data_IF_570104194528
#
_entry.id   IF_570104194528
#
_cell.length_a   1.000
_cell.length_b   1.000
_cell.length_c   1.000
_cell.angle_alpha   90.00
_cell.angle_beta   90.00
_cell.angle_gamma   90.00
#
_symmetry.space_group_name_H-M   'P 1'
#
loop_
_entity.id
_entity.type
_entity.pdbx_description
1 polymer ?
#
# COMPACT_ATOMS: atom_id res chain seq x y z
N UNK A 1 45.09 10.54 22.57
CA UNK A 1 43.48 11.20 22.72
C UNK A 1 42.81 10.93 21.65
N UNK A 2 42.14 10.37 21.05
CA UNK A 2 40.89 9.73 20.23
C UNK A 2 40.00 9.26 20.54
N UNK A 3 39.02 10.32 20.75
CA UNK A 3 37.29 10.03 21.16
C UNK A 3 36.52 8.84 19.87
N UNK A 4 36.69 7.74 20.73
CA UNK A 4 35.88 7.20 19.66
C UNK A 4 34.38 7.05 20.10
N UNK A 5 33.38 7.90 19.71
CA UNK A 5 32.08 8.07 19.66
C UNK A 5 31.28 6.62 19.23
N UNK A 6 30.47 6.06 20.32
CA UNK A 6 29.91 4.76 20.28
C UNK A 6 28.78 5.01 19.72
N UNK A 7 28.34 4.55 18.29
CA UNK A 7 27.11 4.05 17.83
C UNK A 7 26.30 3.04 18.43
N UNK A 8 26.33 3.29 19.33
CA UNK A 8 24.78 2.46 20.33
C UNK A 8 24.10 1.83 19.71
N UNK A 9 24.37 0.56 19.30
CA UNK A 9 23.16 -0.54 18.72
C UNK A 9 21.04 0.01 18.50
N UNK A 10 21.46 0.91 17.50
CA UNK A 10 19.54 1.25 17.18
C UNK A 10 19.76 1.69 15.88
N UNK A 11 19.94 -0.09 15.41
CA UNK A 11 19.54 0.17 13.50
C UNK A 11 18.20 -0.62 13.71
N UNK A 12 17.13 0.82 14.02
CA UNK A 12 15.64 -0.56 13.95
C UNK A 12 15.32 -0.83 12.97
N UNK A 13 15.23 -1.81 13.24
CA UNK A 13 14.47 -3.11 12.57
C UNK A 13 12.85 -2.05 12.11
N UNK A 14 12.48 -1.79 11.07
CA UNK A 14 11.36 -0.98 10.57
C UNK A 14 10.75 -2.37 10.56
N UNK A 15 9.67 -1.81 11.90
CA UNK A 15 8.37 -3.40 11.22
C UNK A 15 7.33 -2.54 10.53
N UNK A 16 6.83 -3.47 9.43
CA UNK A 16 5.96 -2.36 8.80
C UNK A 16 4.79 -3.13 9.04
N UNK A 17 4.35 -2.78 10.11
CA UNK A 17 2.39 -3.75 9.95
C UNK A 17 1.54 -3.24 8.73
N UNK A 18 1.96 -3.97 7.96
CA UNK A 18 0.94 -3.81 6.90
C UNK A 18 0.02 -4.51 6.65
N UNK A 19 -1.24 -3.14 6.64
CA UNK A 19 -2.88 -3.99 7.62
C UNK A 19 -3.48 -4.28 6.38
N UNK A 20 -3.31 -3.63 4.72
CA UNK A 20 -4.32 -3.73 3.48
C UNK A 20 -3.14 -3.91 2.37
N UNK A 21 -3.76 -4.86 1.75
CA UNK A 21 -3.47 -5.09 0.13
C UNK A 21 -4.28 -3.68 -0.76
N UNK A 22 -3.33 -3.17 -1.51
CA UNK A 22 -4.37 -2.35 -3.00
C UNK A 22 -3.99 -2.29 -3.79
N UNK A 23 -4.74 -2.48 -4.93
CA UNK A 23 -4.37 -2.59 -6.34
C UNK A 23 -5.58 -2.10 -6.63
N UNK A 24 -4.97 -1.57 -8.48
CA UNK A 24 -5.93 -0.65 -9.39
C UNK A 24 -6.71 -1.51 -10.28
N UNK A 25 -7.40 -1.44 -10.34
CA UNK A 25 -8.43 -1.77 -11.82
C UNK A 25 -9.12 -1.25 -12.32
N UNK A 26 -9.14 -0.81 -13.76
CA UNK A 26 -9.99 0.56 -14.44
C UNK A 26 -11.06 -0.60 -14.57
N UNK A 27 -12.31 0.27 -14.84
CA UNK A 27 -13.75 0.02 -14.64
C UNK A 27 -13.94 -0.93 -16.03
N UNK A 28 -13.37 -0.65 -16.85
CA UNK A 28 -12.92 -1.62 -18.40
C UNK A 28 -12.44 -2.94 -17.50
N UNK A 29 -12.00 -2.77 -17.26
CA UNK A 29 -10.91 -4.00 -16.99
C UNK A 29 -11.14 -5.62 -16.67
N UNK A 30 -12.45 -6.15 -17.08
CA UNK A 30 -13.40 -7.12 -16.41
C UNK A 30 -12.98 -8.37 -15.86
N UNK A 31 -12.27 -8.90 -17.05
CA UNK A 31 -11.49 -9.79 -16.53
C UNK A 31 -10.29 -9.69 -14.68
N UNK A 32 -9.77 -8.52 -15.33
CA UNK A 32 -9.14 -8.59 -13.65
C UNK A 32 -9.60 -8.44 -12.33
N UNK A 33 -11.41 -7.12 -12.52
CA UNK A 33 -12.31 -7.32 -11.39
C UNK A 33 -12.69 -8.33 -10.95
N UNK A 34 -13.04 -9.24 -12.10
CA UNK A 34 -13.69 -10.59 -12.02
C UNK A 34 -12.32 -11.41 -11.05
N UNK A 35 -11.05 -11.55 -11.26
CA UNK A 35 -9.87 -12.17 -10.82
C UNK A 35 -10.25 -11.92 -9.06
N UNK A 36 -10.10 -10.28 -8.76
CA UNK A 36 -9.41 -9.39 -7.45
C UNK A 36 -11.39 -9.83 -6.99
N UNK A 37 -12.11 -9.91 -7.04
CA UNK A 37 -13.26 -10.40 -6.68
C UNK A 37 -13.50 -11.78 -6.09
N UNK A 38 -12.76 -12.77 -6.93
CA UNK A 38 -12.94 -14.09 -6.63
C UNK A 38 -11.68 -14.14 -5.78
N UNK A 39 -10.65 -13.69 -5.40
CA UNK A 39 -9.44 -13.60 -4.52
C UNK A 39 -9.75 -12.38 -3.12
N UNK A 40 -10.98 -12.54 -3.04
CA UNK A 40 -11.29 -11.56 -1.76
C UNK A 40 -10.79 -10.33 -2.08
N UNK A 41 -10.63 -9.38 -2.80
CA UNK A 41 -10.38 -7.77 -2.52
C UNK A 41 -11.78 -7.62 -3.16
N UNK A 42 -12.31 -6.27 -2.45
CA UNK A 42 -13.11 -5.50 -2.36
C UNK A 42 -13.21 -4.29 -3.27
N UNK A 43 -13.74 -3.54 -4.00
CA UNK A 43 -13.86 -2.38 -4.30
C UNK A 43 -13.75 -1.13 -3.05
N UNK A 44 -13.04 0.00 -3.13
CA UNK A 44 -13.13 0.95 -2.25
C UNK A 44 -13.82 2.13 -3.09
N UNK A 45 -13.70 3.34 -2.23
CA UNK A 45 -14.18 4.74 -2.24
C UNK A 45 -13.08 5.61 -2.33
N UNK A 46 -11.93 5.00 -1.43
CA UNK A 46 -10.77 5.35 -1.07
C UNK A 46 -10.20 5.54 -2.87
N UNK A 47 -9.57 7.00 -2.61
CA UNK A 47 -8.58 7.36 -3.96
C UNK A 47 -7.39 7.77 -3.02
N UNK A 48 -6.31 6.86 -4.17
CA UNK A 48 -5.08 7.78 -4.09
C UNK A 48 -4.60 9.24 -4.45
N UNK A 49 -4.58 10.60 -4.02
CA UNK A 49 -4.32 11.49 -4.26
C UNK A 49 -3.11 11.88 -4.65
N UNK A 50 -2.59 12.25 -5.43
CA UNK A 50 -1.77 12.98 -6.23
C UNK A 50 -0.71 13.95 -5.66
N UNK A 51 0.22 14.12 -5.66
CA UNK A 51 1.09 15.72 -5.34
C UNK A 51 0.31 16.74 -5.82
N UNK A 52 -0.47 16.78 -6.98
CA UNK A 52 -0.90 17.64 -7.55
C UNK A 52 -2.16 18.00 -7.21
N UNK A 53 -2.96 16.99 -5.58
CA UNK A 53 -4.25 16.89 -5.51
C UNK A 53 -5.11 16.04 -6.66
N UNK A 54 -4.48 15.53 -8.00
CA UNK A 54 -5.16 14.49 -8.54
C UNK A 54 -5.75 13.39 -7.89
N UNK A 55 -7.40 12.86 -7.69
CA UNK A 55 -7.62 11.68 -7.08
C UNK A 55 -7.91 10.68 -8.26
N UNK A 56 -7.10 9.58 -7.77
CA UNK A 56 -7.07 8.21 -9.01
C UNK A 56 -7.95 6.99 -8.42
N UNK A 57 -8.72 6.87 -8.30
CA UNK A 57 -9.86 6.07 -8.11
C UNK A 57 -9.73 4.66 -8.59
N UNK A 58 -11.04 3.78 -8.79
CA UNK A 58 -10.32 2.39 -9.28
C UNK A 58 -9.85 1.42 -8.70
N UNK A 59 -9.51 1.51 -7.03
CA UNK A 59 -8.85 0.76 -6.35
C UNK A 59 -9.41 -0.14 -6.18
N UNK A 60 -8.92 -1.32 -5.41
CA UNK A 60 -9.58 -2.64 -4.71
C UNK A 60 -8.21 -3.20 -3.43
N UNK A 61 -9.41 -3.00 -2.18
CA UNK A 61 -8.20 -3.68 -1.36
C UNK A 61 -8.90 -5.02 -0.76
N UNK A 62 -7.74 -5.45 0.17
CA UNK A 62 -7.64 -7.05 1.03
C UNK A 62 -6.86 -6.79 2.36
N UNK A 63 -7.91 -7.07 3.19
CA UNK A 63 -8.03 -6.85 4.38
C UNK A 63 -6.44 -7.92 4.73
N UNK A 64 -5.52 -7.60 5.90
CA UNK A 64 -4.84 -9.15 5.78
C UNK A 64 -4.90 -9.41 7.05
#
# INVERSE_FOLDING_TARGET
>A
MAIFHEVTKKQIKQLVILSKLATKAIKTAGQRITALQNTGFKSTKEALVGHDGTKYGDYFVYDL
#
